data_IF_221321227245
#
_entry.id   IF_221321227245
#
_cell.length_a   1.000
_cell.length_b   1.000
_cell.length_c   1.000
_cell.angle_alpha   90.00
_cell.angle_beta   90.00
_cell.angle_gamma   90.00
#
_symmetry.space_group_name_H-M   'P 1'
#
loop_
_entity.id
_entity.type
_entity.pdbx_description
1 polymer ?
#
# COMPACT_ATOMS: atom_id res chain seq x y z
N UNK A 1 -51.31 63.45 -16.42
CA UNK A 1 -51.05 62.81 -17.39
C UNK A 1 -49.28 62.32 -17.01
N UNK A 2 -49.24 62.75 -15.23
CA UNK A 2 -48.54 62.42 -14.99
C UNK A 2 -48.56 61.13 -14.30
N UNK A 3 -49.33 60.41 -13.64
CA UNK A 3 -49.91 59.07 -12.88
C UNK A 3 -49.65 57.65 -13.74
N UNK A 4 -49.96 57.80 -15.32
CA UNK A 4 -49.84 56.90 -16.23
C UNK A 4 -48.04 56.54 -16.83
N UNK A 5 -46.75 57.03 -16.14
CA UNK A 5 -45.87 57.75 -16.58
C UNK A 5 -44.82 56.36 -15.31
N UNK A 6 -45.47 57.15 -14.30
CA UNK A 6 -45.00 56.46 -12.86
C UNK A 6 -45.74 55.06 -12.79
N UNK A 7 -46.33 54.37 -12.60
CA UNK A 7 -47.07 53.20 -12.83
C UNK A 7 -45.95 52.03 -13.69
N UNK A 8 -45.72 52.73 -15.00
CA UNK A 8 -44.87 52.02 -16.19
C UNK A 8 -43.34 51.72 -16.05
N UNK A 9 -43.03 52.79 -14.85
CA UNK A 9 -41.50 53.02 -14.26
C UNK A 9 -41.48 51.98 -13.00
N UNK A 10 -42.32 51.87 -12.50
CA UNK A 10 -42.66 51.02 -11.16
C UNK A 10 -42.42 49.51 -11.75
N UNK A 11 -43.41 49.26 -12.26
CA UNK A 11 -43.47 47.76 -12.46
C UNK A 11 -41.95 47.84 -13.53
N UNK A 12 -41.30 47.92 -14.20
CA UNK A 12 -40.15 48.07 -15.25
C UNK A 12 -39.07 48.05 -14.02
N UNK A 13 -38.92 48.83 -12.75
CA UNK A 13 -38.09 48.74 -12.03
C UNK A 13 -38.45 47.66 -11.02
N UNK A 14 -39.37 47.15 -10.98
CA UNK A 14 -39.94 45.61 -9.89
C UNK A 14 -39.65 44.57 -10.90
N UNK A 15 -39.67 44.38 -11.90
CA UNK A 15 -39.17 43.48 -13.16
C UNK A 15 -38.00 43.42 -13.26
N UNK A 16 -37.05 44.44 -13.20
CA UNK A 16 -35.80 44.38 -13.25
C UNK A 16 -35.39 43.98 -11.60
N UNK A 17 -35.83 44.10 -10.62
CA UNK A 17 -35.10 44.03 -9.18
C UNK A 17 -35.73 42.53 -9.24
N UNK A 18 -37.05 41.69 -9.70
CA UNK A 18 -37.02 40.67 -9.39
C UNK A 18 -36.01 39.55 -10.38
N UNK A 19 -35.72 39.79 -11.55
CA UNK A 19 -34.68 39.56 -12.30
C UNK A 19 -33.22 39.27 -11.28
N UNK A 20 -33.05 40.65 -10.67
CA UNK A 20 -32.02 40.65 -10.13
C UNK A 20 -31.70 39.64 -8.88
N UNK A 21 -32.56 39.58 -8.46
CA UNK A 21 -32.84 38.76 -6.82
C UNK A 21 -32.66 37.57 -7.55
N UNK A 22 -33.70 37.01 -8.65
CA UNK A 22 -33.55 35.27 -8.87
C UNK A 22 -32.39 35.50 -9.71
N UNK A 23 -31.48 36.00 -10.14
CA UNK A 23 -30.22 35.71 -10.79
C UNK A 23 -28.82 35.60 -9.84
N UNK A 24 -29.15 36.44 -8.65
CA UNK A 24 -28.49 36.24 -7.76
C UNK A 24 -28.58 35.15 -6.71
N UNK A 25 -30.26 34.59 -6.79
CA UNK A 25 -30.32 33.06 -6.41
C UNK A 25 -29.65 31.83 -7.06
N UNK A 26 -29.77 31.85 -7.95
CA UNK A 26 -29.03 31.17 -8.93
C UNK A 26 -27.92 30.86 -8.70
N UNK A 27 -27.16 32.37 -8.33
CA UNK A 27 -25.49 32.02 -8.54
C UNK A 27 -25.57 31.69 -7.06
N UNK A 28 -25.91 32.49 -5.99
CA UNK A 28 -26.05 31.76 -4.91
C UNK A 28 -26.26 29.78 -4.63
N UNK A 29 -27.25 29.27 -5.29
CA UNK A 29 -27.32 28.53 -5.84
C UNK A 29 -26.27 27.32 -5.98
N UNK A 30 -25.36 27.67 -7.56
CA UNK A 30 -24.38 27.68 -7.97
C UNK A 30 -23.23 27.32 -7.09
N UNK A 31 -22.78 28.44 -6.58
CA UNK A 31 -22.24 28.64 -5.63
C UNK A 31 -22.24 27.75 -4.53
N UNK A 32 -22.91 27.39 -3.59
CA UNK A 32 -23.10 26.22 -3.11
C UNK A 32 -23.07 24.95 -3.10
N UNK A 33 -23.29 24.77 -4.52
CA UNK A 33 -23.38 23.04 -4.93
C UNK A 33 -22.02 23.51 -5.53
N UNK A 34 -21.08 23.89 -5.89
CA UNK A 34 -19.57 23.93 -6.35
C UNK A 34 -19.07 23.91 -4.75
N UNK A 35 -19.02 24.55 -4.01
CA UNK A 35 -19.07 24.43 -2.54
C UNK A 35 -18.58 22.98 -1.69
N UNK A 36 -19.80 22.48 -2.13
CA UNK A 36 -20.24 21.02 -2.16
C UNK A 36 -19.56 19.80 -2.19
N UNK A 37 -19.32 20.43 -3.75
CA UNK A 37 -18.75 19.19 -4.56
C UNK A 37 -17.12 19.19 -4.44
N UNK A 38 -16.61 20.57 -4.33
CA UNK A 38 -15.28 20.84 -3.63
C UNK A 38 -15.05 20.24 -2.37
N UNK A 39 -15.94 20.07 -1.44
CA UNK A 39 -15.36 19.83 0.16
C UNK A 39 -15.75 18.29 -0.04
N UNK A 40 -16.82 17.43 -0.81
CA UNK A 40 -16.96 16.08 -0.54
C UNK A 40 -15.80 15.49 -1.97
N UNK A 41 -14.95 16.45 -2.68
CA UNK A 41 -14.02 15.95 -3.38
C UNK A 41 -12.84 15.56 -2.29
N UNK A 42 -12.47 16.86 -1.57
CA UNK A 42 -11.39 16.62 -0.67
C UNK A 42 -12.05 15.74 0.47
N UNK A 43 -12.71 15.44 1.24
CA UNK A 43 -13.05 14.54 2.14
C UNK A 43 -12.78 13.26 1.54
N UNK A 44 -13.21 12.99 0.02
CA UNK A 44 -13.31 11.49 -0.73
C UNK A 44 -11.98 11.21 -0.71
N UNK A 45 -10.75 12.20 -0.89
CA UNK A 45 -9.59 12.29 -1.37
C UNK A 45 -8.66 12.08 -0.48
N UNK A 46 -9.22 12.61 1.02
CA UNK A 46 -8.45 12.53 1.96
C UNK A 46 -8.84 11.17 2.72
N UNK A 47 -9.95 10.45 2.49
CA UNK A 47 -10.65 8.95 2.87
C UNK A 47 -9.48 7.95 2.35
N UNK A 48 -9.49 8.64 1.23
CA UNK A 48 -8.58 7.86 -0.13
C UNK A 48 -6.98 7.50 0.54
N UNK A 49 -6.21 8.63 0.70
CA UNK A 49 -4.81 8.59 1.47
C UNK A 49 -4.68 7.96 2.52
N UNK A 50 -5.81 8.27 3.96
CA UNK A 50 -5.72 7.37 4.58
C UNK A 50 -5.89 5.78 4.47
N UNK A 51 -6.68 5.26 3.73
CA UNK A 51 -7.31 3.83 3.28
C UNK A 51 -5.81 3.28 2.45
N UNK A 52 -5.12 4.25 1.92
CA UNK A 52 -3.80 3.54 1.37
C UNK A 52 -2.67 3.73 2.34
N UNK A 53 -2.24 4.87 2.91
CA UNK A 53 -1.80 4.58 3.83
C UNK A 53 -1.99 3.06 4.81
N UNK A 54 -2.84 2.88 5.15
CA UNK A 54 -3.47 2.29 6.23
C UNK A 54 -2.73 0.30 5.25
N UNK A 55 -3.41 0.88 4.46
CA UNK A 55 -2.79 -0.82 3.34
C UNK A 55 -1.52 -0.51 3.64
N UNK A 56 -0.24 0.06 3.24
CA UNK A 56 1.03 0.57 2.85
C UNK A 56 1.51 -0.53 4.43
N UNK A 57 0.88 0.27 5.55
CA UNK A 57 1.75 -0.30 6.75
C UNK A 57 1.18 -1.58 6.93
N UNK A 58 -0.38 -2.17 6.62
CA UNK A 58 -0.02 -3.75 6.89
C UNK A 58 0.52 -4.29 6.21
N UNK A 59 0.80 -4.06 4.77
CA UNK A 59 2.00 -4.84 4.02
C UNK A 59 2.98 -5.06 4.45
N UNK A 60 3.77 -3.40 4.66
CA UNK A 60 4.89 -3.65 5.41
C UNK A 60 4.99 -4.33 6.78
N UNK A 61 4.15 -4.34 6.94
CA UNK A 61 4.21 -4.96 9.00
C UNK A 61 4.40 -6.81 8.36
N UNK A 62 3.69 -7.25 7.31
CA UNK A 62 3.92 -8.44 7.17
C UNK A 62 5.52 -9.05 6.64
N UNK A 63 6.14 -7.70 5.74
CA UNK A 63 6.99 -8.03 5.01
C UNK A 63 8.10 -8.13 6.23
N UNK A 64 7.94 -7.25 7.15
CA UNK A 64 8.95 -6.69 7.83
C UNK A 64 8.90 -7.92 8.92
N UNK A 65 7.78 -8.60 9.78
CA UNK A 65 7.52 -9.77 9.96
C UNK A 65 8.15 -10.93 9.45
N UNK A 66 8.39 -11.06 8.16
CA UNK A 66 9.38 -12.05 7.22
C UNK A 66 10.73 -12.20 8.08
N UNK A 67 11.52 -10.67 8.08
CA UNK A 67 12.38 -10.11 8.49
C UNK A 67 12.91 -10.61 10.00
N UNK A 68 11.71 -10.52 10.79
CA UNK A 68 11.69 -10.43 12.43
C UNK A 68 12.21 -11.69 12.54
N UNK A 69 11.32 -13.21 11.83
CA UNK A 69 11.36 -14.21 11.72
C UNK A 69 12.72 -14.71 11.54
N UNK A 70 13.34 -14.68 10.24
CA UNK A 70 14.47 -14.66 9.76
C UNK A 70 15.78 -14.84 11.46
N UNK A 71 15.52 -13.78 11.59
CA UNK A 71 16.75 -13.10 12.60
C UNK A 71 16.42 -13.86 13.78
N UNK A 72 15.45 -14.22 14.50
CA UNK A 72 15.13 -15.25 15.28
C UNK A 72 15.62 -16.12 15.20
N UNK A 73 14.92 -16.80 13.92
CA UNK A 73 15.84 -18.14 13.79
C UNK A 73 16.99 -17.74 13.58
N UNK A 74 17.81 -16.84 12.97
CA UNK A 74 19.61 -16.68 12.99
C UNK A 74 20.01 -16.99 14.59
N UNK A 75 19.15 -16.25 15.70
CA UNK A 75 19.27 -16.17 17.07
C UNK A 75 19.80 -17.55 17.88
N UNK A 76 18.60 -18.36 17.17
CA UNK A 76 18.72 -19.44 18.56
C UNK A 76 19.49 -20.58 17.43
N UNK A 77 19.53 -20.74 16.22
CA UNK A 77 20.47 -21.74 15.39
C UNK A 77 21.70 -21.23 15.69
N UNK A 78 22.52 -22.41 16.84
CA UNK A 78 23.26 -22.63 16.52
C UNK A 78 24.13 -23.65 16.07
N UNK A 79 24.62 -23.50 14.59
CA UNK A 79 25.63 -24.55 13.92
C UNK A 79 25.50 -25.37 13.62
N UNK A 80 25.06 -26.74 13.94
CA UNK A 80 25.05 -27.82 13.53
C UNK A 80 24.28 -28.75 13.11
N UNK A 81 22.78 -28.43 13.35
CA UNK A 81 21.21 -28.72 13.08
C UNK A 81 20.46 -28.93 11.74
N UNK A 82 20.83 -28.84 10.74
CA UNK A 82 19.81 -29.20 9.54
C UNK A 82 18.45 -29.85 10.28
N UNK A 83 18.43 -30.95 11.21
CA UNK A 83 17.43 -31.23 11.43
C UNK A 83 16.01 -30.01 12.63
N UNK A 84 17.26 -29.25 13.52
CA UNK A 84 17.07 -28.07 13.65
C UNK A 84 16.03 -27.22 12.84
N UNK A 85 16.83 -26.83 11.45
CA UNK A 85 16.01 -25.86 10.76
C UNK A 85 15.11 -26.53 10.15
N UNK A 86 15.26 -27.90 9.60
CA UNK A 86 13.67 -28.50 8.81
C UNK A 86 12.44 -28.38 10.44
N UNK A 87 12.83 -28.78 11.37
CA UNK A 87 11.87 -28.44 12.65
C UNK A 87 11.27 -26.94 12.68
N UNK A 88 12.45 -26.25 12.67
CA UNK A 88 11.78 -24.42 12.81
C UNK A 88 10.68 -24.03 11.14
N UNK A 89 11.23 -24.78 10.57
CA UNK A 89 10.53 -24.39 8.75
C UNK A 89 9.15 -24.98 8.63
N UNK A 90 8.97 -26.21 9.50
CA UNK A 90 7.79 -26.71 9.53
C UNK A 90 6.79 -26.12 10.27
N UNK A 91 7.47 -25.57 11.32
CA UNK A 91 6.83 -25.19 12.46
C UNK A 91 6.10 -23.70 11.80
N UNK A 92 7.14 -22.98 11.06
CA UNK A 92 7.03 -21.56 10.80
C UNK A 92 5.90 -21.81 8.91
N UNK A 93 6.06 -23.03 8.50
CA UNK A 93 5.53 -23.12 7.13
C UNK A 93 3.34 -23.48 7.46
N UNK A 94 3.73 -23.86 8.43
CA UNK A 94 2.30 -24.30 9.61
C UNK A 94 1.41 -23.04 9.89
N UNK A 95 2.18 -22.05 9.90
CA UNK A 95 1.81 -20.88 10.62
C UNK A 95 1.51 -19.89 9.35
N UNK A 96 2.50 -20.25 8.14
CA UNK A 96 2.12 -19.22 7.16
C UNK A 96 3.00 -20.63 6.17
N UNK A 97 1.72 -20.85 4.97
CA UNK A 97 1.83 -21.89 3.95
C UNK A 97 2.56 -21.11 2.93
N UNK A 98 3.13 -19.83 2.58
CA UNK A 98 3.33 -19.02 1.98
C UNK A 98 4.73 -18.93 2.09
N UNK A 99 5.42 -19.39 2.96
CA UNK A 99 7.08 -19.85 3.81
C UNK A 99 6.70 -21.05 2.90
N UNK A 100 8.12 -20.41 2.00
CA UNK A 100 8.19 -22.54 1.34
C UNK A 100 9.45 -22.64 1.00
N UNK A 101 10.19 -22.26 1.79
CA UNK A 101 11.78 -22.56 2.25
C UNK A 101 12.43 -21.99 3.27
N UNK A 102 12.61 -22.77 3.79
CA UNK A 102 14.43 -22.00 4.80
C UNK A 102 15.26 -22.62 4.50
N UNK A 103 16.78 -22.35 4.51
CA UNK A 103 17.79 -22.82 3.93
C UNK A 103 19.33 -22.07 4.25
N UNK A 104 20.31 -22.81 4.22
CA UNK A 104 21.51 -22.05 4.39
C UNK A 104 22.35 -22.25 3.12
N UNK A 105 23.04 -21.36 2.61
CA UNK A 105 23.65 -21.09 1.61
C UNK A 105 25.06 -20.86 1.79
N UNK A 106 26.25 -21.15 0.79
CA UNK A 106 27.25 -20.42 1.24
C UNK A 106 27.55 -19.48 0.62
N UNK A 107 28.45 -18.79 2.00
CA UNK A 107 28.36 -17.16 1.46
C UNK A 107 29.72 -16.89 1.48
N UNK A 108 30.24 -16.25 0.25
CA UNK A 108 31.30 -15.75 -0.05
C UNK A 108 31.61 -14.28 0.69
N UNK A 109 30.66 -13.89 1.40
CA UNK A 109 31.06 -12.32 2.07
C UNK A 109 31.91 -12.80 3.06
N UNK A 110 32.57 -11.33 3.67
CA UNK A 110 33.26 -10.70 4.60
C UNK A 110 32.31 -10.81 6.36
N UNK A 111 32.95 -11.21 7.32
CA UNK A 111 32.04 -11.20 8.36
C UNK A 111 31.74 -9.43 8.87
N UNK A 112 32.25 -8.59 8.11
CA UNK A 112 31.69 -7.06 8.23
C UNK A 112 30.84 -6.49 7.31
N UNK A 113 30.54 -7.75 6.55
CA UNK A 113 28.72 -7.42 5.71
C UNK A 113 27.90 -7.45 6.79
N UNK A 114 27.10 -6.03 6.37
CA UNK A 114 25.65 -5.79 7.08
C UNK A 114 25.06 -6.53 7.75
N UNK A 115 24.86 -6.75 8.95
CA UNK A 115 23.33 -7.66 9.76
C UNK A 115 22.25 -7.21 9.00
N UNK A 116 22.24 -6.48 8.11
CA UNK A 116 20.92 -6.50 7.64
C UNK A 116 20.43 -8.08 6.64
N UNK A 117 18.90 -7.73 6.81
CA UNK A 117 18.25 -8.63 5.75
C UNK A 117 18.08 -8.48 4.61
N UNK A 118 19.17 -8.76 3.65
CA UNK A 118 18.40 -8.31 2.06
C UNK A 118 17.63 -9.46 1.01
N UNK A 119 16.58 -8.43 0.94
CA UNK A 119 15.54 -9.20 -0.33
C UNK A 119 16.12 -9.40 -1.74
N UNK A 120 15.39 -9.85 -2.02
CA UNK A 120 15.96 -10.27 -3.57
C UNK A 120 14.53 -11.04 -3.84
N UNK A 121 14.01 -10.81 -5.28
CA UNK A 121 12.88 -11.59 -6.06
C UNK A 121 13.45 -11.88 -7.28
N UNK A 122 12.73 -13.29 -7.34
CA UNK A 122 13.28 -14.30 -8.72
C UNK A 122 11.48 -14.08 -9.13
N UNK A 123 11.49 -14.17 -10.69
CA UNK A 123 10.26 -14.96 -11.45
C UNK A 123 10.91 -16.05 -11.94
N UNK A 124 9.27 -17.02 -11.56
CA UNK A 124 9.46 -18.11 -12.73
C UNK A 124 8.23 -18.47 -13.39
N UNK A 125 7.92 -19.33 -14.50
CA UNK A 125 6.64 -19.10 -15.35
C UNK A 125 6.11 -20.31 -14.11
N UNK A 126 4.40 -19.57 -14.12
CA UNK A 126 4.12 -19.54 -13.30
C UNK A 126 3.97 -19.12 -11.56
N UNK A 127 4.61 -17.95 -11.48
CA UNK A 127 4.68 -17.68 -10.26
C UNK A 127 5.93 -16.72 -9.47
N UNK A 128 6.55 -16.59 -8.57
CA UNK A 128 7.44 -15.78 -8.23
C UNK A 128 8.10 -16.21 -6.62
N UNK A 129 9.25 -15.39 -5.96
CA UNK A 129 9.94 -15.78 -4.88
C UNK A 129 10.29 -15.11 -4.31
N UNK A 130 9.80 -14.60 -3.35
CA UNK A 130 10.76 -13.56 -2.29
C UNK A 130 11.67 -14.15 -1.20
N UNK A 131 12.88 -13.67 -1.34
CA UNK A 131 14.08 -14.43 -0.42
C UNK A 131 14.23 -13.28 0.33
N UNK A 132 14.05 -13.24 1.55
CA UNK A 132 14.91 -13.08 2.42
C UNK A 132 16.16 -13.09 2.77
N UNK A 133 17.39 -12.44 3.34
CA UNK A 133 18.80 -13.68 3.49
C UNK A 133 19.10 -12.71 4.34
N UNK A 134 20.52 -13.25 5.34
CA UNK A 134 20.89 -12.52 6.20
C UNK A 134 22.34 -13.56 6.50
N UNK A 135 23.52 -12.72 6.34
CA UNK A 135 24.92 -13.28 7.17
C UNK A 135 24.68 -13.99 8.30
N UNK A 136 25.18 -15.65 8.16
CA UNK A 136 25.23 -16.37 9.41
C UNK A 136 26.35 -17.20 9.32
N UNK A 137 27.30 -16.44 10.04
CA UNK A 137 28.99 -16.74 10.06
C UNK A 137 28.76 -18.14 11.48
N UNK A 138 29.91 -18.75 11.10
CA UNK A 138 31.08 -19.38 9.82
C UNK A 138 30.02 -20.12 8.61
N UNK A 139 28.82 -20.50 8.67
CA UNK A 139 28.33 -21.26 8.07
C UNK A 139 28.19 -20.80 6.66
N UNK A 140 27.54 -19.57 6.29
CA UNK A 140 27.05 -18.88 5.42
C UNK A 140 25.87 -17.94 5.32
N UNK A 141 25.09 -17.95 4.59
CA UNK A 141 23.67 -16.90 4.57
C UNK A 141 22.37 -17.97 5.24
N UNK A 142 21.94 -17.25 5.90
CA UNK A 142 20.66 -17.65 6.19
C UNK A 142 19.57 -17.15 5.37
N UNK A 143 18.86 -18.34 5.06
CA UNK A 143 17.71 -17.79 3.61
C UNK A 143 16.30 -18.06 3.89
N UNK A 144 15.25 -17.53 3.64
CA UNK A 144 14.05 -17.52 3.74
C UNK A 144 13.09 -16.98 2.58
N UNK A 145 12.71 -18.08 1.91
CA UNK A 145 11.65 -17.99 0.74
C UNK A 145 10.56 -18.34 1.19
N UNK A 146 9.36 -17.13 0.93
CA UNK A 146 7.89 -16.82 0.44
C UNK A 146 7.51 -17.11 -0.82
N UNK A 147 6.51 -17.43 -1.16
CA UNK A 147 5.76 -18.20 -2.60
C UNK A 147 4.79 -16.65 -2.27
N UNK A 148 4.83 -15.89 -3.94
CA UNK A 148 4.46 -15.07 -3.97
C UNK A 148 2.42 -15.22 -3.88
N UNK A 149 2.46 -16.36 -4.42
CA UNK A 149 0.85 -16.79 -4.98
C UNK A 149 0.33 -16.88 -3.14
N UNK A 150 1.41 -17.69 -2.65
CA UNK A 150 0.60 -17.71 -1.17
C UNK A 150 0.68 -16.41 -0.23
N UNK A 151 1.34 -15.79 -0.48
CA UNK A 151 1.75 -14.35 -0.30
C UNK A 151 0.55 -13.63 -0.42
N UNK A 152 0.04 -13.79 -2.04
CA UNK A 152 -1.13 -12.67 -2.47
C UNK A 152 -2.29 -13.15 -1.36
N UNK A 153 -2.61 -14.68 -1.56
CA UNK A 153 -3.26 -15.32 -1.21
C UNK A 153 -3.75 -14.51 0.38
N UNK A 154 -2.65 -14.41 1.08
CA UNK A 154 -2.50 -13.72 2.87
C UNK A 154 -2.87 -12.52 2.83
N UNK A 155 -2.77 -12.02 1.85
CA UNK A 155 -2.85 -10.70 1.69
C UNK A 155 -4.03 -10.56 1.29
N UNK A 156 -5.34 -11.37 0.48
CA UNK A 156 -6.14 -11.35 0.42
C UNK A 156 -7.02 -12.13 1.48
N UNK A 157 -7.11 -12.18 2.86
CA UNK A 157 -7.36 -12.97 3.82
C UNK A 157 -7.37 -11.66 4.93
N UNK A 158 -6.42 -10.52 4.45
CA UNK A 158 -6.79 -9.62 5.93
C UNK A 158 -7.65 -8.59 5.77
N UNK A 159 -8.23 -8.55 7.72
CA UNK A 159 -9.21 -7.09 8.04
C UNK A 159 -8.58 -6.00 7.49
N UNK A 160 -9.15 -4.99 7.19
CA UNK A 160 -8.82 -3.76 7.06
C UNK A 160 -8.31 -3.40 5.91
N UNK A 161 -8.07 -4.58 5.31
CA UNK A 161 -7.11 -4.29 3.80
C UNK A 161 -8.22 -4.18 2.82
N UNK A 162 -7.76 -2.75 2.00
CA UNK A 162 -8.81 -2.53 0.64
C UNK A 162 -7.95 -3.17 -0.91
N UNK A 163 -8.67 -3.83 -1.49
CA UNK A 163 -7.89 -4.58 -2.58
C UNK A 163 -7.70 -3.43 -3.79
N UNK A 164 -8.78 -2.59 -3.64
CA UNK A 164 -8.81 -1.78 -4.93
C UNK A 164 -7.00 -0.41 -5.25
N UNK A 165 -6.44 -0.78 -3.79
CA UNK A 165 -5.47 0.35 -3.66
C UNK A 165 -4.06 -0.76 -4.47
N UNK A 166 -4.02 -2.55 -4.26
CA UNK A 166 -3.05 -2.75 -4.23
C UNK A 166 -3.28 -3.65 -5.59
N UNK A 167 -1.79 -3.66 -5.94
CA UNK A 167 -1.22 -4.42 -7.31
C UNK A 167 -0.22 -5.05 -6.91
N UNK A 168 -0.77 -6.69 -7.69
CA UNK A 168 0.69 -7.74 -7.52
C UNK A 168 1.09 -7.40 -8.29
N UNK A 169 1.96 -7.26 -8.91
CA UNK A 169 2.67 -8.00 -11.00
C UNK A 169 4.02 -8.29 -10.44
N UNK A 170 4.66 -8.38 -11.42
CA UNK A 170 6.08 -9.39 -11.32
C UNK A 170 7.41 -8.77 -11.20
N UNK A 171 6.68 -7.33 -10.63
CA UNK A 171 8.11 -6.43 -10.50
C UNK A 171 7.72 -6.17 -8.89
N UNK A 172 6.78 -6.79 -8.23
CA UNK A 172 6.74 -6.71 -6.29
C UNK A 172 4.95 -6.60 -6.26
N UNK A 173 4.92 -5.40 -5.19
CA UNK A 173 3.72 -5.24 -4.43
C UNK A 173 3.68 -3.91 -4.74
N UNK A 174 2.59 -3.18 -5.56
CA UNK A 174 2.37 -2.00 -5.69
C UNK A 174 1.44 -1.64 -5.51
N UNK A 175 1.27 -0.03 -4.35
CA UNK A 175 0.05 0.27 -4.35
C UNK A 175 -0.10 1.86 -4.73
N UNK A 176 -1.32 1.51 -5.17
CA UNK A 176 -1.75 2.49 -6.21
C UNK A 176 -2.89 3.66 -5.09
N UNK A 177 -2.70 4.97 -5.22
CA UNK A 177 -3.31 5.87 -4.82
C UNK A 177 -3.83 6.47 -5.85
N UNK A 178 -5.02 7.46 -5.87
CA UNK A 178 -6.03 7.87 -6.80
C UNK A 178 -5.53 9.58 -7.17
N UNK A 179 -4.32 9.71 -6.32
CA UNK A 179 -3.92 11.25 -7.15
C UNK A 179 -2.34 10.87 -7.66
N UNK A 180 -2.51 9.93 -8.23
CA UNK A 180 -1.59 9.62 -9.42
C UNK A 180 0.22 9.60 -8.87
N UNK A 181 -0.10 9.45 -7.35
CA UNK A 181 1.37 9.07 -6.87
C UNK A 181 1.52 7.27 -6.61
N UNK A 182 2.14 6.83 -7.85
CA UNK A 182 1.99 5.36 -7.36
C UNK A 182 3.40 5.49 -6.98
N UNK A 183 2.96 5.42 -5.02
CA UNK A 183 4.32 5.06 -4.62
C UNK A 183 4.54 3.57 -4.70
N UNK A 184 5.14 3.58 -5.44
CA UNK A 184 5.87 2.62 -6.03
C UNK A 184 6.74 2.04 -4.95
N UNK A 185 7.23 0.62 -4.14
CA UNK A 185 7.50 0.65 -3.92
C UNK A 185 8.54 -0.65 -4.07
N UNK A 186 9.40 0.27 -5.21
CA UNK A 186 10.30 -0.41 -6.02
C UNK A 186 11.72 -1.14 -5.10
N UNK A 187 11.01 -2.83 -5.29
CA UNK A 187 12.26 -3.50 -5.01
C UNK A 187 12.62 -4.20 -5.62
N UNK A 188 13.53 -2.70 -6.50
CA UNK A 188 14.44 -3.50 -7.67
C UNK A 188 16.14 -2.62 -7.15
N UNK A 189 16.71 -3.38 -7.02
CA UNK A 189 18.67 -3.03 -6.68
C UNK A 189 18.60 -1.63 -6.07
N UNK A 190 18.62 -1.47 -4.82
CA UNK A 190 19.76 -0.61 -4.54
C UNK A 190 21.27 -1.73 -4.51
N UNK A 191 21.48 -1.25 -5.49
CA UNK A 191 23.14 -1.64 -5.43
C UNK A 191 24.41 -1.88 -4.38
#
# INVERSE_FOLDING_TARGET
MVGKVTEGVFKSIHFRISILVLLLFFTAIWYVNNLIEKETVDRVNAITEDVAINNVYLITSLLNGYEEQLRSVQSVLNTDQRSKLEAVFEQMHQRDSSICALYVEPFNGSPADSSAVHRTYQLRKGGGTLTYSLPFYPYGKLCLTVDLMGFHQRIAGMEGLNYAYVTITCGGVYLYHPTNIRLALLWANKT
#
